data_IF_551925055647
#
_entry.id   IF_551925055647
#
_cell.length_a   1.000
_cell.length_b   1.000
_cell.length_c   1.000
_cell.angle_alpha   90.00
_cell.angle_beta   90.00
_cell.angle_gamma   90.00
#
_symmetry.space_group_name_H-M   'P 1'
#
loop_
_entity.id
_entity.type
_entity.pdbx_description
1 polymer ?
#
# COMPACT_ATOMS: atom_id res chain seq x y z
N UNK A 1 3.78 -1.54 51.52
CA UNK A 1 3.12 -0.55 50.55
C UNK A 1 2.77 -1.04 49.26
N UNK A 2 1.28 -1.55 49.29
CA UNK A 2 0.84 -1.83 48.12
C UNK A 2 0.64 -1.07 47.36
N UNK A 3 1.37 -1.01 46.16
CA UNK A 3 0.62 -0.21 44.81
C UNK A 3 0.45 -1.41 43.71
N UNK A 4 -0.60 -1.63 43.32
CA UNK A 4 -0.86 -1.91 41.81
C UNK A 4 -2.36 -2.19 41.68
N UNK A 5 -3.03 -1.31 40.88
CA UNK A 5 -4.05 -0.89 40.73
C UNK A 5 -4.20 -0.65 38.85
N UNK A 6 -3.97 -1.35 38.21
CA UNK A 6 -4.45 -1.16 37.04
C UNK A 6 -6.02 -1.60 36.48
N UNK A 7 -5.77 0.10 36.32
CA UNK A 7 -7.82 0.19 35.93
C UNK A 7 -7.46 0.10 34.53
N UNK A 8 -7.92 -1.01 33.74
CA UNK A 8 -8.13 -1.25 32.67
C UNK A 8 -9.45 -0.49 32.11
N UNK A 9 -9.49 0.70 31.12
CA UNK A 9 -10.52 1.54 31.50
C UNK A 9 -10.77 0.48 29.93
N UNK A 10 -12.23 0.26 29.68
CA UNK A 10 -12.89 -0.33 28.27
C UNK A 10 -13.47 1.15 27.81
N UNK A 11 -13.05 1.30 26.91
CA UNK A 11 -13.64 3.02 26.32
C UNK A 11 -13.98 2.06 25.12
N UNK A 12 -16.09 1.93 24.67
CA UNK A 12 -16.60 1.30 23.79
C UNK A 12 -16.73 2.67 22.93
N UNK A 13 -15.94 2.77 21.83
CA UNK A 13 -16.21 3.66 20.77
C UNK A 13 -17.53 3.51 20.65
N UNK A 14 -18.37 4.67 20.24
CA UNK A 14 -19.50 4.23 19.30
C UNK A 14 -19.54 3.83 18.01
N UNK A 15 -20.03 2.92 17.73
CA UNK A 15 -20.05 1.76 16.05
C UNK A 15 -20.40 2.82 14.97
N UNK A 16 -20.70 3.59 14.88
CA UNK A 16 -21.17 4.66 13.96
C UNK A 16 -20.16 5.48 13.48
N UNK A 17 -19.31 6.17 14.61
CA UNK A 17 -18.91 7.15 14.08
C UNK A 17 -17.24 6.26 13.57
N UNK A 18 -17.23 5.28 13.72
CA UNK A 18 -16.15 4.32 13.08
C UNK A 18 -16.31 3.96 11.87
N UNK A 19 -17.76 3.40 11.49
CA UNK A 19 -18.15 3.66 10.30
C UNK A 19 -18.01 4.37 9.17
N UNK A 20 -18.41 5.75 9.82
CA UNK A 20 -18.41 6.79 9.26
C UNK A 20 -17.12 7.21 8.86
N UNK A 21 -16.11 7.44 9.49
CA UNK A 21 -14.58 7.34 9.18
C UNK A 21 -14.38 6.12 8.70
N UNK A 22 -14.43 4.74 8.55
CA UNK A 22 -13.90 3.83 7.09
C UNK A 22 -14.27 4.40 6.12
N UNK A 23 -15.74 4.88 5.65
CA UNK A 23 -16.29 4.84 4.27
C UNK A 23 -15.26 5.98 4.24
N UNK A 24 -14.85 7.13 4.74
CA UNK A 24 -14.07 8.41 4.23
C UNK A 24 -12.83 7.73 3.98
N UNK A 25 -12.28 7.01 5.03
CA UNK A 25 -10.77 6.68 4.57
C UNK A 25 -10.98 5.50 3.28
N UNK A 26 -12.24 4.75 3.34
CA UNK A 26 -11.65 3.87 1.92
C UNK A 26 -12.04 4.42 0.35
N UNK A 27 -12.44 6.13 0.71
CA UNK A 27 -12.97 6.65 -0.01
C UNK A 27 -11.69 7.13 -0.59
N UNK A 28 -10.92 7.90 0.23
CA UNK A 28 -9.27 8.29 -0.13
C UNK A 28 -8.53 7.44 -0.59
N UNK A 29 -8.56 6.13 0.11
CA UNK A 29 -7.90 5.03 -0.66
C UNK A 29 -7.74 4.33 -2.43
N UNK A 30 -9.53 4.88 -2.21
CA UNK A 30 -10.01 4.08 -3.56
C UNK A 30 -9.89 5.16 -4.39
N UNK A 31 -9.84 6.71 -4.31
CA UNK A 31 -9.37 7.33 -5.31
C UNK A 31 -7.45 8.05 -5.14
N UNK A 32 -6.72 7.07 -4.45
CA UNK A 32 -5.35 6.87 -4.19
C UNK A 32 -5.10 5.83 -5.67
N UNK A 33 -6.02 4.38 -5.12
CA UNK A 33 -5.66 3.93 -6.23
C UNK A 33 -5.94 3.97 -7.55
N UNK A 34 -7.44 4.73 -8.27
CA UNK A 34 -7.66 5.01 -9.48
C UNK A 34 -6.21 6.19 -9.83
N UNK A 35 -5.65 6.72 -9.04
CA UNK A 35 -4.87 8.05 -9.36
C UNK A 35 -3.37 6.98 -9.80
N UNK A 36 -2.87 6.20 -9.38
CA UNK A 36 -1.76 4.60 -9.64
C UNK A 36 -2.45 4.17 -11.00
N UNK A 37 -3.82 3.44 -10.93
CA UNK A 37 -4.11 2.88 -11.91
C UNK A 37 -3.91 3.75 -13.05
N UNK A 38 -4.39 5.18 -13.03
CA UNK A 38 -4.08 6.00 -14.42
C UNK A 38 -2.64 6.33 -14.31
N UNK A 39 -1.23 6.43 -13.70
CA UNK A 39 -0.46 6.65 -14.05
C UNK A 39 0.06 5.38 -14.54
N UNK A 40 0.17 4.31 -14.17
CA UNK A 40 0.24 3.05 -15.06
C UNK A 40 -0.97 2.95 -16.53
N UNK A 41 -1.49 3.43 -16.43
CA UNK A 41 -2.37 3.66 -18.15
C UNK A 41 -1.62 4.62 -18.60
N UNK A 42 -1.30 5.54 -18.15
CA UNK A 42 -0.54 6.80 -18.94
C UNK A 42 0.85 6.02 -19.42
N UNK A 43 1.41 5.14 -19.10
CA UNK A 43 2.30 4.16 -19.48
C UNK A 43 2.04 3.14 -20.45
N UNK A 44 0.48 2.52 -20.70
CA UNK A 44 0.03 2.55 -22.15
C UNK A 44 -0.08 0.80 -21.76
N UNK A 45 -0.34 0.83 -20.13
CA UNK A 45 -0.50 -0.78 -19.35
C UNK A 45 -1.99 -1.11 -18.90
N UNK A 46 -2.22 -2.27 -18.86
CA UNK A 46 -3.98 -2.20 -17.83
C UNK A 46 -3.64 -1.73 -16.53
N UNK A 47 -3.55 -0.56 -16.26
CA UNK A 47 -3.48 0.44 -14.91
C UNK A 47 -4.14 -0.67 -13.48
N UNK A 48 -5.30 -1.18 -13.95
CA UNK A 48 -5.77 -1.95 -12.58
C UNK A 48 -4.78 -3.67 -12.72
N UNK A 49 -4.84 -4.17 -13.88
CA UNK A 49 -3.55 -5.35 -13.40
C UNK A 49 -2.47 -4.61 -12.65
N UNK A 50 -1.90 -4.21 -13.32
CA UNK A 50 -0.65 -3.38 -12.48
C UNK A 50 -0.55 -3.05 -11.17
N UNK A 51 -1.71 -2.25 -10.71
CA UNK A 51 -1.73 -1.99 -8.99
C UNK A 51 -2.24 -3.17 -8.39
N UNK A 52 -2.64 -4.18 -8.62
CA UNK A 52 -3.06 -5.46 -8.53
C UNK A 52 -2.02 -6.22 -8.03
N UNK A 53 -1.06 -6.35 -8.93
CA UNK A 53 0.00 -6.63 -9.07
C UNK A 53 0.80 -6.16 -8.47
N UNK A 54 1.09 -4.54 -8.07
CA UNK A 54 2.40 -4.05 -6.69
C UNK A 54 1.33 -4.74 -5.56
N UNK A 55 0.13 -4.87 -4.95
CA UNK A 55 -0.42 -5.09 -4.08
C UNK A 55 -0.02 -6.19 -3.99
N UNK A 56 -0.29 -6.96 -4.53
CA UNK A 56 0.15 -8.49 -4.06
C UNK A 56 1.64 -8.99 -4.07
N UNK A 57 2.44 -8.21 -5.05
CA UNK A 57 4.17 -8.19 -4.14
C UNK A 57 4.41 -7.71 -3.37
N UNK A 58 3.56 -6.53 -3.19
CA UNK A 58 4.14 -5.82 -1.37
C UNK A 58 3.55 -6.62 -0.69
N UNK A 59 2.44 -7.73 -0.26
CA UNK A 59 2.39 -8.33 0.62
C UNK A 59 2.83 -9.80 0.67
N UNK A 60 3.52 -9.85 0.03
CA UNK A 60 4.44 -11.25 -0.97
C UNK A 60 5.66 -10.80 0.01
N UNK A 61 5.91 -9.76 0.72
CA UNK A 61 7.58 -9.32 1.54
C UNK A 61 8.21 -8.84 0.47
N UNK A 62 7.88 -8.30 -0.68
CA UNK A 62 8.68 -7.77 -1.42
C UNK A 62 9.40 -6.21 -0.82
N UNK A 63 8.26 -5.30 -0.04
CA UNK A 63 8.52 -4.29 0.26
C UNK A 63 9.67 -4.21 1.04
N UNK A 64 9.77 -5.34 2.10
CA UNK A 64 10.71 -5.23 3.17
C UNK A 64 12.38 -4.83 2.85
N UNK A 65 12.37 -5.24 1.54
CA UNK A 65 14.00 -4.70 0.63
C UNK A 65 14.39 -3.70 0.93
N UNK A 66 13.21 -2.50 1.03
CA UNK A 66 13.17 -1.20 0.58
C UNK A 66 13.27 -0.33 2.05
N UNK A 67 13.21 -1.16 2.90
CA UNK A 67 13.51 -0.49 4.51
C UNK A 67 12.15 0.36 4.64
N UNK A 68 12.38 2.02 5.31
CA UNK A 68 11.57 2.44 5.57
C UNK A 68 10.37 2.58 4.36
N UNK A 69 11.53 3.37 3.16
CA UNK A 69 10.22 3.08 2.26
C UNK A 69 9.88 1.74 1.69
N UNK A 70 9.74 1.02 2.04
CA UNK A 70 8.86 0.20 1.82
C UNK A 70 8.02 -0.78 2.66
N UNK A 71 8.09 -0.06 4.09
CA UNK A 71 7.01 -0.34 5.07
C UNK A 71 6.02 0.78 4.94
N UNK A 72 5.95 2.12 4.71
CA UNK A 72 5.24 3.31 4.11
C UNK A 72 4.47 2.50 2.83
N UNK A 73 5.04 2.59 1.55
CA UNK A 73 4.63 1.43 0.30
C UNK A 73 3.70 0.37 1.28
N UNK A 74 4.28 -0.47 1.83
CA UNK A 74 2.68 -1.48 2.50
C UNK A 74 1.82 -0.94 2.90
N UNK A 75 2.35 0.75 3.63
CA UNK A 75 1.36 0.94 4.44
C UNK A 75 0.10 1.74 3.38
N UNK A 76 0.66 1.98 2.57
CA UNK A 76 -0.62 2.91 1.73
C UNK A 76 -0.97 2.17 0.36
N UNK A 77 -0.59 1.02 0.23
CA UNK A 77 -1.03 -0.43 -0.25
C UNK A 77 -1.34 -1.06 0.14
N UNK A 78 -1.70 -1.41 1.37
CA UNK A 78 -2.02 -1.88 1.94
C UNK A 78 -3.58 -1.61 2.25
N UNK A 79 -4.85 -2.70 1.40
CA UNK A 79 -6.27 -1.94 1.69
C UNK A 79 -6.67 -2.41 2.81
N UNK A 80 -5.86 -3.37 3.68
CA UNK A 80 -6.96 -3.64 5.14
C UNK A 80 -5.94 -3.26 6.32
N UNK A 81 -6.02 -1.97 6.74
CA UNK A 81 -5.29 -2.05 8.60
C UNK A 81 -6.23 -1.59 8.88
N UNK A 82 -6.41 -2.90 9.27
CA UNK A 82 -7.03 -3.55 10.96
C UNK A 82 -8.68 -3.23 11.18
N UNK A 83 -9.45 -3.16 10.46
CA UNK A 83 -10.87 -3.16 11.05
C UNK A 83 -11.64 -3.72 9.85
N UNK A 84 -12.69 -5.04 10.09
CA UNK A 84 -13.06 -5.51 9.27
C UNK A 84 -14.20 -4.94 8.79
N UNK A 85 -14.37 -4.48 7.85
CA UNK A 85 -15.65 -4.17 7.15
C UNK A 85 -15.50 -3.94 5.65
N UNK A 86 -16.24 -4.76 4.82
CA UNK A 86 -16.79 -4.69 3.11
C UNK A 86 -17.19 -3.59 3.05
N UNK A 87 -16.32 -3.25 1.86
CA UNK A 87 -16.14 -2.26 1.08
C UNK A 87 -16.27 -3.57 -0.32
N UNK A 88 -16.78 -2.63 -1.27
CA UNK A 88 -17.05 -3.50 -2.72
C UNK A 88 -16.26 -2.50 -3.91
N UNK A 89 -15.97 -1.55 -3.64
CA UNK A 89 -15.02 -0.99 -4.45
C UNK A 89 -13.26 -1.41 -4.11
N UNK A 90 -13.11 -1.96 -3.31
CA UNK A 90 -11.94 -2.30 -2.50
C UNK A 90 -11.35 -3.87 -2.44
N UNK A 91 -12.69 -4.43 -3.31
CA UNK A 91 -12.80 -5.71 -3.17
C UNK A 91 -11.67 -6.39 -3.62
N UNK A 92 -11.45 -6.27 -4.95
CA UNK A 92 -10.25 -6.66 -5.85
C UNK A 92 -9.19 -6.05 -5.03
N UNK A 93 -8.84 -5.36 -4.93
CA UNK A 93 -7.34 -5.06 -4.23
C UNK A 93 -7.07 -5.74 -3.01
N UNK A 94 -8.23 -6.26 -2.04
CA UNK A 94 -8.15 -6.71 -0.91
C UNK A 94 -7.91 -8.50 -0.87
N UNK A 95 -8.28 -8.84 -2.39
CA UNK A 95 -7.87 -10.03 -2.90
C UNK A 95 -6.83 -10.56 -3.43
N UNK A 96 -6.51 -8.93 -4.04
CA UNK A 96 -4.83 -9.33 -4.57
C UNK A 96 -3.67 -9.34 -3.18
N UNK A 97 -4.25 -8.75 -2.20
CA UNK A 97 -3.42 -8.93 -0.67
C UNK A 97 -3.53 -10.17 -0.06
N UNK A 98 -4.54 -10.66 -0.20
CA UNK A 98 -4.39 -11.77 0.71
C UNK A 98 -3.94 -12.59 -0.48
N UNK A 99 -3.85 -12.84 -1.79
CA UNK A 99 -3.29 -13.67 -2.42
C UNK A 99 -1.84 -13.58 -2.27
N UNK A 100 -1.06 -12.50 -1.75
CA UNK A 100 0.39 -11.77 -1.68
C UNK A 100 0.46 -12.51 -0.26
N UNK A 101 0.07 -12.32 0.57
CA UNK A 101 0.01 -12.85 1.82
C UNK A 101 0.02 -14.62 2.19
N UNK A 102 -0.62 -14.83 0.97
CA UNK A 102 -1.57 -16.47 1.47
C UNK A 102 -0.91 -17.75 0.48
N UNK A 103 -0.53 -17.14 -0.50
CA UNK A 103 0.08 -17.83 -1.62
C UNK A 103 1.52 -17.33 -2.59
N UNK A 104 1.12 -16.03 -2.83
CA UNK A 104 2.56 -15.55 -3.39
C UNK A 104 2.79 -15.59 -4.18
N UNK A 105 4.15 -15.83 -5.43
CA UNK A 105 4.11 -15.62 -6.68
C UNK A 105 2.81 -14.62 -7.69
N UNK A 106 3.07 -13.84 -6.96
CA UNK A 106 2.06 -12.47 -7.87
C UNK A 106 2.72 -12.51 -9.64
N UNK A 107 3.85 -12.51 -9.36
CA UNK A 107 4.14 -12.55 -11.13
C UNK A 107 3.41 -13.57 -12.13
N UNK A 108 2.96 -14.60 -11.54
CA UNK A 108 2.40 -15.74 -12.41
C UNK A 108 0.88 -15.27 -12.34
N UNK A 109 0.31 -14.70 -11.35
CA UNK A 109 -1.05 -14.56 -11.30
C UNK A 109 -1.24 -13.41 -11.42
N UNK A 110 -0.55 -12.56 -12.07
CA UNK A 110 -0.64 -11.05 -12.44
C UNK A 110 -0.06 -10.99 -13.56
N UNK A 111 0.64 -11.83 -14.36
CA UNK A 111 1.21 -11.77 -15.90
C UNK A 111 0.69 -10.75 -16.70
N UNK A 112 -0.27 -10.27 -17.09
CA UNK A 112 -0.36 -9.08 -17.50
C UNK A 112 0.24 -7.70 -17.26
N UNK A 113 0.43 -7.22 -16.34
CA UNK A 113 1.82 -6.50 -16.17
C UNK A 113 2.83 -7.16 -15.97
N UNK A 114 4.20 -6.44 -17.27
CA UNK A 114 5.25 -6.44 -17.27
C UNK A 114 6.02 -5.82 -16.58
N UNK A 115 5.87 -5.58 -15.32
CA UNK A 115 6.66 -4.65 -14.05
C UNK A 115 6.60 -5.54 -13.10
N UNK A 116 7.54 -5.51 -12.03
CA UNK A 116 7.88 -5.48 -11.05
C UNK A 116 7.41 -4.53 -10.12
N UNK A 117 7.04 -4.26 -8.76
CA UNK A 117 7.16 -3.09 -7.85
C UNK A 117 8.63 -2.84 -7.34
N UNK A 118 9.35 -3.60 -7.39
CA UNK A 118 11.38 -3.74 -7.02
C UNK A 118 11.99 -2.54 -7.75
N UNK A 119 11.69 -2.80 -9.25
CA UNK A 119 11.63 -1.80 -10.32
C UNK A 119 11.13 -1.04 -10.58
N UNK A 120 10.03 -0.75 -10.18
CA UNK A 120 9.71 0.48 -10.48
C UNK A 120 9.92 1.17 -8.99
N UNK A 121 10.17 0.65 -8.00
CA UNK A 121 10.55 1.89 -6.71
C UNK A 121 12.06 1.79 -6.82
N UNK A 122 12.66 1.04 -7.73
CA UNK A 122 14.18 0.99 -8.10
C UNK A 122 14.40 2.27 -9.20
N UNK A 123 13.53 2.25 -9.90
CA UNK A 123 13.60 3.25 -11.27
C UNK A 123 13.51 4.68 -10.84
N UNK A 124 11.97 4.35 -9.57
CA UNK A 124 11.35 5.82 -8.84
C UNK A 124 12.69 6.12 -7.90
N UNK A 125 13.72 5.73 -6.98
CA UNK A 125 14.15 6.28 -6.44
C UNK A 125 16.18 6.96 -6.96
N UNK A 126 16.26 6.01 -8.25
CA UNK A 126 16.82 6.88 -9.51
C UNK A 126 16.70 8.28 -9.83
N UNK A 127 15.62 8.33 -10.26
CA UNK A 127 15.23 9.16 -10.96
C UNK A 127 14.83 10.55 -9.75
N UNK A 128 15.12 9.88 -8.83
CA UNK A 128 14.73 11.01 -7.42
C UNK A 128 15.81 11.52 -6.75
N UNK A 129 16.56 10.43 -7.26
CA UNK A 129 18.29 10.96 -7.01
C UNK A 129 19.01 11.75 -7.78
N UNK A 130 18.51 11.16 -9.01
CA UNK A 130 18.71 12.17 -10.15
C UNK A 130 18.83 13.99 -10.00
N UNK A 131 17.84 14.13 -8.97
CA UNK A 131 17.09 15.54 -8.94
C UNK A 131 18.25 15.56 -7.26
N UNK A 132 18.72 14.90 -6.50
CA UNK A 132 19.44 15.63 -5.48
C UNK A 132 20.87 15.55 -5.62
N UNK A 133 21.31 14.76 -6.95
CA UNK A 133 22.47 15.04 -7.85
C UNK A 133 22.71 16.62 -7.96
N UNK A 134 21.68 17.16 -8.04
CA UNK A 134 21.49 18.78 -8.41
C UNK A 134 21.61 19.60 -7.77
N UNK A 135 21.94 19.20 -6.39
CA UNK A 135 22.01 20.14 -5.12
C UNK A 135 23.08 19.71 -4.33
N UNK A 136 24.11 19.30 -4.96
CA UNK A 136 25.84 18.66 -4.29
C UNK A 136 26.85 19.74 -5.08
N UNK A 137 26.50 20.71 -5.41
CA UNK A 137 27.75 22.20 -5.81
C UNK A 137 27.83 23.15 -4.52
N UNK A 138 28.22 22.43 -3.42
CA UNK A 138 29.34 23.32 -2.69
C UNK A 138 30.41 22.93 -2.60
N UNK A 139 31.42 23.57 -3.75
CA UNK A 139 32.75 23.03 -3.57
C UNK A 139 33.66 24.36 -2.71
N UNK A 140 34.13 23.98 -1.54
CA UNK A 140 35.07 24.59 -1.08
C UNK A 140 36.57 24.14 -1.97
#
# INVERSE_FOLDING_TARGET
GTFKGFVKGIYTLPSDTVSIGRAEIDGERYQAYNSIESLFSSFGYNGHQCLLKAICETAEDSAKEFGLIGELLAMLLSPNHGLTGYNEELKDYTAAENYGREVGNCDLAYNSCPYELNDLLRTGMSLLQGSVSGFGGFGF
#
